data_IF_487065441169
#
_entry.id   IF_487065441169
#
_cell.length_a   1.000
_cell.length_b   1.000
_cell.length_c   1.000
_cell.angle_alpha   90.00
_cell.angle_beta   90.00
_cell.angle_gamma   90.00
#
_symmetry.space_group_name_H-M   'P 1'
#
loop_
_entity.id
_entity.type
_entity.pdbx_description
1 polymer ?
#
# COMPACT_ATOMS: atom_id res chain seq x y z
N UNK A 1 26.08 -12.48 -18.74
CA UNK A 1 25.17 -12.94 -17.82
C UNK A 1 23.41 -13.62 -18.61
N UNK A 2 23.47 -14.79 -18.71
CA UNK A 2 21.80 -14.66 -19.19
C UNK A 2 20.83 -14.15 -18.62
N UNK A 3 20.19 -13.02 -19.22
CA UNK A 3 18.94 -12.83 -18.46
C UNK A 3 18.16 -14.32 -17.61
N UNK A 4 17.57 -13.84 -16.39
CA UNK A 4 16.83 -15.20 -16.27
C UNK A 4 15.20 -14.12 -16.22
N UNK A 5 14.16 -15.07 -16.85
CA UNK A 5 13.11 -14.09 -16.37
C UNK A 5 12.14 -16.13 -16.37
N UNK A 6 10.82 -15.51 -15.21
CA UNK A 6 10.07 -16.34 -15.42
C UNK A 6 8.65 -15.99 -15.89
N UNK A 7 8.10 -16.80 -16.72
CA UNK A 7 7.08 -16.73 -17.65
C UNK A 7 5.58 -16.73 -16.59
N UNK A 8 5.00 -15.75 -16.12
CA UNK A 8 4.13 -15.47 -15.72
C UNK A 8 3.24 -15.93 -16.71
N UNK A 9 1.94 -16.33 -16.29
CA UNK A 9 0.60 -16.75 -17.23
C UNK A 9 -0.39 -16.75 -16.22
N UNK A 10 -1.62 -16.43 -16.01
CA UNK A 10 -2.56 -16.35 -15.44
C UNK A 10 -3.95 -16.36 -16.41
N UNK A 11 -4.70 -17.40 -16.35
CA UNK A 11 -6.23 -17.03 -16.97
C UNK A 11 -7.22 -17.29 -15.75
N UNK A 12 -7.68 -16.36 -14.90
CA UNK A 12 -8.54 -16.09 -13.76
C UNK A 12 -9.89 -15.07 -14.26
N UNK A 13 -10.93 -16.21 -14.02
CA UNK A 13 -12.08 -15.16 -14.32
C UNK A 13 -12.32 -14.02 -12.65
N UNK A 14 -12.61 -13.13 -12.74
CA UNK A 14 -12.87 -11.75 -12.00
C UNK A 14 -14.55 -12.31 -11.42
N UNK A 15 -14.59 -11.61 -10.24
CA UNK A 15 -16.16 -12.23 -9.49
C UNK A 15 -17.20 -10.51 -10.68
N UNK A 16 -16.36 -9.93 -11.07
CA UNK A 16 -17.49 -9.34 -12.60
C UNK A 16 -17.63 -9.82 -13.29
N UNK A 17 -17.01 -11.62 -13.63
CA UNK A 17 -17.31 -12.02 -14.56
C UNK A 17 -16.34 -12.07 -16.03
N UNK A 18 -15.29 -10.60 -15.61
CA UNK A 18 -14.24 -10.17 -16.98
C UNK A 18 -13.20 -11.68 -16.61
N UNK A 19 -12.48 -11.53 -17.59
CA UNK A 19 -11.34 -12.78 -17.86
C UNK A 19 -10.11 -11.80 -17.43
N UNK A 20 -9.28 -12.39 -16.31
CA UNK A 20 -7.75 -11.85 -16.14
C UNK A 20 -7.19 -12.40 -17.16
N UNK A 21 -6.65 -12.26 -18.34
CA UNK A 21 -5.49 -12.55 -19.64
C UNK A 21 -4.09 -12.07 -18.58
N UNK A 22 -2.98 -12.58 -17.79
CA UNK A 22 -1.75 -12.12 -17.51
C UNK A 22 -1.00 -12.89 -18.49
N UNK A 23 0.09 -12.31 -19.15
CA UNK A 23 0.91 -13.10 -19.67
C UNK A 23 1.96 -12.01 -20.08
N UNK A 24 2.88 -11.85 -19.02
CA UNK A 24 3.76 -11.36 -18.59
C UNK A 24 5.32 -12.17 -18.31
N UNK A 25 6.51 -11.81 -18.87
CA UNK A 25 7.61 -12.18 -18.39
C UNK A 25 8.48 -11.16 -17.24
N UNK A 26 8.76 -11.52 -16.27
CA UNK A 26 9.12 -11.65 -15.17
C UNK A 26 10.42 -11.78 -14.96
N UNK A 27 11.62 -10.05 -15.03
CA UNK A 27 12.90 -10.35 -14.87
C UNK A 27 13.26 -10.62 -13.62
N UNK A 28 14.13 -11.65 -13.07
CA UNK A 28 14.48 -11.98 -11.55
C UNK A 28 16.15 -11.99 -11.87
N UNK A 29 16.50 -11.39 -10.24
CA UNK A 29 17.64 -11.17 -10.16
C UNK A 29 17.90 -12.47 -9.64
N UNK A 30 19.59 -12.65 -10.17
CA UNK A 30 20.29 -13.85 -9.07
C UNK A 30 20.57 -13.77 -8.31
N UNK A 31 20.48 -14.62 -7.36
CA UNK A 31 21.59 -14.18 -6.04
C UNK A 31 22.87 -14.01 -6.12
N UNK A 32 23.69 -13.01 -5.97
CA UNK A 32 24.95 -13.36 -6.04
C UNK A 32 25.98 -14.60 -5.99
N UNK A 33 26.72 -14.96 -6.75
CA UNK A 33 27.70 -16.04 -6.80
C UNK A 33 28.36 -16.14 -5.24
N UNK A 34 28.44 -15.30 -4.48
CA UNK A 34 29.41 -15.36 -3.26
C UNK A 34 28.57 -15.28 -2.24
N UNK A 35 27.54 -15.05 -1.83
CA UNK A 35 26.19 -15.59 -1.29
C UNK A 35 25.84 -17.41 -1.57
N UNK A 36 25.90 -18.03 -2.54
CA UNK A 36 26.30 -19.39 -3.09
C UNK A 36 26.75 -20.09 -2.58
N UNK A 37 28.37 -19.40 -2.85
CA UNK A 37 29.36 -20.29 -2.39
C UNK A 37 29.61 -19.73 -0.55
N UNK A 38 29.38 -18.93 0.00
CA UNK A 38 29.22 -19.37 1.32
C UNK A 38 28.22 -19.77 2.03
N UNK A 39 26.97 -19.83 1.32
CA UNK A 39 26.22 -21.02 1.43
C UNK A 39 26.44 -22.29 1.63
N UNK A 40 27.30 -22.92 0.80
CA UNK A 40 27.86 -24.37 0.45
C UNK A 40 29.05 -24.49 1.22
N UNK A 41 30.06 -23.33 1.20
CA UNK A 41 30.58 -23.41 2.66
C UNK A 41 30.35 -23.83 3.80
N UNK A 42 29.40 -23.34 4.51
CA UNK A 42 28.84 -23.40 5.86
C UNK A 42 28.13 -25.01 6.01
N UNK A 43 27.32 -24.92 4.50
CA UNK A 43 27.37 -26.61 4.51
C UNK A 43 28.30 -27.68 4.77
N UNK A 44 29.64 -27.33 4.07
CA UNK A 44 30.36 -27.99 3.91
C UNK A 44 31.79 -28.18 5.57
N UNK A 45 31.21 -27.23 6.01
CA UNK A 45 31.92 -26.74 7.37
C UNK A 45 30.67 -27.46 8.72
N UNK A 46 29.80 -27.75 8.84
CA UNK A 46 28.72 -28.07 9.55
C UNK A 46 28.01 -26.55 10.14
N UNK A 47 28.51 -25.29 9.90
CA UNK A 47 27.90 -24.61 10.21
C UNK A 47 26.19 -24.04 9.35
N UNK A 48 25.74 -23.30 10.50
CA UNK A 48 24.86 -22.44 9.86
C UNK A 48 24.87 -21.42 9.30
N UNK A 49 24.69 -21.41 8.10
CA UNK A 49 24.77 -20.29 6.41
C UNK A 49 23.79 -18.77 7.28
N UNK A 50 24.34 -17.90 7.42
CA UNK A 50 23.86 -16.77 8.16
C UNK A 50 23.25 -15.65 6.58
N UNK A 51 22.56 -15.54 6.61
CA UNK A 51 21.61 -14.92 5.67
C UNK A 51 21.40 -13.86 5.62
N UNK A 52 22.33 -12.35 4.86
CA UNK A 52 22.56 -11.49 4.94
C UNK A 52 20.99 -10.56 4.59
N UNK A 53 19.86 -11.45 4.06
CA UNK A 53 19.37 -10.61 3.87
C UNK A 53 17.94 -10.91 4.99
N UNK A 54 18.11 -11.43 5.72
CA UNK A 54 17.52 -12.08 6.59
C UNK A 54 17.20 -10.78 7.76
N UNK A 55 16.15 -10.55 8.12
CA UNK A 55 15.62 -9.48 9.19
C UNK A 55 15.98 -9.66 10.72
N UNK A 56 16.89 -8.78 11.34
CA UNK A 56 17.46 -9.74 12.44
C UNK A 56 16.28 -10.53 13.56
N UNK A 57 16.44 -11.25 14.28
CA UNK A 57 15.35 -12.16 14.99
C UNK A 57 14.18 -11.10 16.00
N UNK A 58 14.97 -9.95 16.60
CA UNK A 58 14.58 -9.08 16.81
C UNK A 58 13.19 -8.11 16.33
N UNK A 59 13.78 -8.13 15.08
CA UNK A 59 12.93 -7.32 14.11
C UNK A 59 11.71 -8.51 13.57
N UNK A 60 11.70 -9.58 13.57
CA UNK A 60 11.09 -10.54 12.41
C UNK A 60 10.01 -10.50 13.60
N UNK A 61 9.52 -10.76 14.51
CA UNK A 61 8.77 -10.76 15.57
C UNK A 61 7.55 -9.40 15.48
N UNK A 62 8.60 -8.56 15.12
CA UNK A 62 7.87 -6.66 14.74
C UNK A 62 7.44 -7.09 13.75
N UNK A 63 7.88 -7.20 12.53
CA UNK A 63 7.44 -7.17 11.50
C UNK A 63 6.41 -8.35 11.28
N UNK A 64 6.15 -9.47 11.95
CA UNK A 64 4.69 -10.46 11.85
C UNK A 64 3.27 -9.58 12.68
N UNK A 65 4.10 -8.75 13.76
CA UNK A 65 2.78 -8.28 14.64
C UNK A 65 2.53 -6.88 13.70
N UNK A 66 3.54 -6.31 12.54
CA UNK A 66 3.16 -5.17 12.10
C UNK A 66 1.91 -5.63 10.75
N UNK A 67 2.40 -6.80 10.13
CA UNK A 67 1.64 -7.46 9.20
C UNK A 67 0.18 -7.46 9.88
N UNK A 68 -0.06 -8.55 11.28
CA UNK A 68 -1.12 -8.44 11.49
C UNK A 68 -1.74 -7.28 11.69
N UNK A 69 -1.25 -6.01 12.21
CA UNK A 69 -1.79 -5.10 12.56
C UNK A 69 -2.34 -3.97 11.27
N UNK A 70 -1.16 -4.29 10.19
CA UNK A 70 -2.38 -3.49 9.28
C UNK A 70 -3.38 -4.28 8.55
N UNK A 71 -3.52 -5.26 8.32
CA UNK A 71 -4.27 -6.42 7.65
C UNK A 71 -5.60 -6.62 8.75
N UNK A 72 -5.41 -6.41 9.78
CA UNK A 72 -6.69 -5.82 11.17
C UNK A 72 -6.95 -4.67 11.01
N UNK A 73 -6.34 -3.70 10.64
CA UNK A 73 -6.61 -1.81 10.28
C UNK A 73 -7.62 -2.38 9.09
N UNK A 74 -7.12 -2.57 7.94
CA UNK A 74 -7.62 -2.90 6.73
C UNK A 74 -8.90 -3.30 6.96
N UNK A 75 -9.17 -4.88 7.53
CA UNK A 75 -10.30 -5.20 7.48
C UNK A 75 -11.34 -4.67 8.04
N UNK A 76 -11.12 -3.53 9.31
CA UNK A 76 -11.71 -2.52 10.07
C UNK A 76 -12.33 -1.30 9.72
N UNK A 77 -11.30 -0.85 8.44
CA UNK A 77 -11.37 0.46 7.35
C UNK A 77 -12.67 -0.51 6.57
N UNK A 78 -12.54 -1.50 6.16
CA UNK A 78 -13.33 -1.76 4.79
C UNK A 78 -15.03 -2.32 5.65
N UNK A 79 -14.90 -3.16 6.99
CA UNK A 79 -16.25 -2.83 7.62
C UNK A 79 -16.96 -1.63 7.77
N UNK A 80 -15.66 -0.44 8.20
CA UNK A 80 -16.80 0.76 8.70
C UNK A 80 -17.14 1.62 7.40
N UNK A 81 -16.07 0.73 5.88
CA UNK A 81 -16.67 1.83 4.85
C UNK A 81 -18.22 1.45 4.21
N UNK A 82 -18.46 0.06 4.71
CA UNK A 82 -19.63 -0.67 4.44
C UNK A 82 -20.68 -0.54 4.96
N UNK A 83 -20.55 -0.07 6.66
CA UNK A 83 -21.38 0.21 7.44
C UNK A 83 -21.82 1.79 7.23
N UNK A 84 -20.78 3.16 6.35
CA UNK A 84 -21.10 3.90 6.18
C UNK A 84 -21.84 4.03 5.31
N UNK A 85 -21.85 3.54 3.94
CA UNK A 85 -22.45 3.29 2.97
C UNK A 85 -23.99 2.83 3.49
N UNK A 86 -24.64 1.54 3.86
CA UNK A 86 -25.66 1.32 4.26
C UNK A 86 -25.84 2.71 5.05
N UNK A 87 -25.73 3.17 5.91
CA UNK A 87 -26.16 4.86 7.06
C UNK A 87 -26.56 5.68 5.43
N UNK A 88 -25.61 5.99 4.72
CA UNK A 88 -25.84 6.89 3.85
C UNK A 88 -27.04 6.55 2.92
N UNK A 89 -26.85 5.67 2.31
CA UNK A 89 -27.90 4.85 1.73
C UNK A 89 -29.41 4.99 2.08
N UNK A 90 -29.47 4.26 3.36
CA UNK A 90 -30.54 5.07 4.67
C UNK A 90 -31.19 6.18 4.55
N UNK A 91 -30.10 7.03 5.00
CA UNK A 91 -30.59 8.68 4.67
C UNK A 91 -30.60 8.86 3.80
N UNK A 92 -30.53 8.98 2.28
CA UNK A 92 -31.02 9.16 1.48
C UNK A 92 -32.61 8.44 1.25
N UNK A 93 -32.62 7.29 1.71
CA UNK A 93 -34.14 6.68 1.44
C UNK A 93 -34.97 7.39 2.49
N UNK A 94 -34.86 7.44 3.24
CA UNK A 94 -35.48 8.47 4.38
C UNK A 94 -35.78 10.05 4.54
N UNK A 95 -35.16 10.08 3.32
CA UNK A 95 -34.49 11.83 3.21
C UNK A 95 -34.20 12.86 4.81
N UNK A 96 -33.45 12.11 5.35
CA UNK A 96 -33.05 12.72 6.23
C UNK A 96 -31.44 13.02 6.56
N UNK A 97 -31.28 14.31 6.89
CA UNK A 97 -30.00 15.33 7.11
C UNK A 97 -29.14 15.18 8.12
N UNK A 98 -29.97 14.72 8.83
CA UNK A 98 -28.86 14.76 10.36
C UNK A 98 -29.89 13.77 11.21
N UNK A 99 -29.13 12.59 12.08
CA UNK A 99 -29.41 11.71 12.72
C UNK A 99 -28.57 11.91 14.18
N UNK A 100 -28.61 11.89 15.52
CA UNK A 100 -27.79 12.36 16.27
C UNK A 100 -28.37 10.80 17.39
N UNK A 101 -27.48 10.24 18.29
CA UNK A 101 -27.50 9.03 19.26
C UNK A 101 -26.93 9.47 20.11
N UNK A 102 -26.38 8.43 20.92
CA UNK A 102 -25.65 8.86 22.33
C UNK A 102 -24.00 8.20 21.93
N UNK A 103 -23.47 9.75 22.17
CA UNK A 103 -22.37 9.75 21.69
C UNK A 103 -21.70 9.91 20.04
N UNK A 104 -22.59 9.82 19.32
CA UNK A 104 -22.45 10.83 17.62
C UNK A 104 -23.56 10.77 17.23
N UNK A 105 -23.09 12.03 16.28
CA UNK A 105 -23.79 12.93 15.25
C UNK A 105 -23.60 12.56 13.98
N UNK A 106 -24.65 11.99 13.30
CA UNK A 106 -24.27 11.89 11.45
C UNK A 106 -24.45 12.82 10.77
N UNK A 107 -23.97 13.52 10.07
CA UNK A 107 -24.73 14.21 9.38
C UNK A 107 -24.66 13.99 7.69
N UNK A 108 -25.40 14.02 6.95
CA UNK A 108 -25.33 13.95 5.41
C UNK A 108 -24.77 15.16 4.92
N UNK A 109 -23.88 14.88 3.85
CA UNK A 109 -23.08 16.08 3.25
C UNK A 109 -23.41 15.92 2.12
N UNK A 110 -24.18 17.10 1.32
CA UNK A 110 -24.43 16.35 -0.39
C UNK A 110 -23.23 16.70 -0.95
N UNK A 111 -23.25 16.40 -1.95
CA UNK A 111 -22.18 15.96 -3.04
C UNK A 111 -21.80 17.69 -3.22
N UNK A 112 -20.21 17.63 -3.02
CA UNK A 112 -20.16 18.83 -3.28
C UNK A 112 -18.43 18.63 -3.80
N UNK A 113 -18.20 19.39 -5.36
CA UNK A 113 -16.74 19.55 -5.82
C UNK A 113 -15.96 19.88 -4.70
N UNK A 114 -14.54 18.81 -5.10
CA UNK A 114 -13.59 19.26 -4.13
C UNK A 114 -13.09 19.42 -5.57
N UNK A 115 -12.19 20.83 -5.35
CA UNK A 115 -11.25 21.17 -5.95
C UNK A 115 -9.98 21.24 -5.45
N UNK A 116 -8.68 20.55 -5.71
CA UNK A 116 -7.55 20.72 -5.41
C UNK A 116 -6.37 21.03 -6.15
N UNK A 117 -5.57 21.95 -6.05
CA UNK A 117 -4.61 22.56 -6.84
C UNK A 117 -3.35 21.63 -6.74
N UNK A 118 -3.53 21.29 -8.15
CA UNK A 118 -2.25 20.10 -8.35
C UNK A 118 -0.57 21.38 -8.81
N UNK A 119 0.18 21.60 -7.77
CA UNK A 119 1.43 22.09 -7.79
C UNK A 119 2.32 21.20 -8.90
N UNK A 120 1.96 20.02 -9.33
CA UNK A 120 3.71 19.43 -10.06
C UNK A 120 3.04 19.70 -11.75
N UNK A 121 1.36 19.91 -12.16
CA UNK A 121 1.37 20.18 -13.18
C UNK A 121 1.86 21.80 -13.11
N UNK A 122 1.63 22.32 -12.06
CA UNK A 122 1.62 23.73 -12.49
C UNK A 122 2.78 24.26 -12.71
N UNK A 123 3.81 23.69 -11.68
CA UNK A 123 5.53 23.75 -11.80
C UNK A 123 5.82 23.78 -13.25
N UNK A 124 5.13 22.30 -13.90
CA UNK A 124 5.84 22.07 -15.54
C UNK A 124 5.39 23.37 -16.63
N UNK A 125 4.33 23.77 -16.39
CA UNK A 125 3.64 24.53 -16.96
C UNK A 125 4.17 26.24 -16.65
N UNK A 126 4.56 26.27 -16.14
CA UNK A 126 4.80 27.61 -15.64
C UNK A 126 6.33 27.96 -14.61
N UNK A 127 7.22 27.32 -14.87
CA UNK A 127 9.13 27.23 -14.68
C UNK A 127 9.16 28.77 -13.98
N UNK A 128 8.84 29.86 -14.53
CA UNK A 128 9.47 31.14 -14.27
C UNK A 128 8.57 31.82 -13.19
N UNK A 129 7.50 31.20 -13.12
CA UNK A 129 6.26 31.71 -11.88
C UNK A 129 6.84 31.46 -10.59
N UNK A 130 7.45 32.42 -9.45
CA UNK A 130 7.98 32.21 -8.65
C UNK A 130 6.74 31.76 -7.56
N UNK A 131 6.30 30.97 -7.17
CA UNK A 131 4.78 30.08 -6.32
C UNK A 131 5.58 30.31 -5.02
N UNK A 132 7.20 29.87 -4.46
CA UNK A 132 7.43 29.51 -3.69
C UNK A 132 6.89 30.32 -2.39
N UNK A 133 6.70 31.85 -2.62
CA UNK A 133 6.55 32.28 -1.86
C UNK A 133 4.91 32.39 -1.03
N UNK A 134 4.26 31.41 -1.80
CA UNK A 134 2.92 31.47 -1.32
C UNK A 134 2.99 29.98 -0.68
N UNK A 135 4.00 29.24 -0.75
CA UNK A 135 3.64 27.70 -0.52
C UNK A 135 4.34 27.77 1.32
N UNK A 136 3.39 27.62 2.00
CA UNK A 136 3.82 27.23 3.68
C UNK A 136 4.29 25.67 3.51
N UNK A 137 5.43 25.92 4.29
CA UNK A 137 6.29 24.92 4.41
C UNK A 137 6.41 24.51 5.98
N UNK A 138 6.08 23.61 6.59
CA UNK A 138 6.58 23.07 7.86
C UNK A 138 7.28 21.71 8.25
N UNK A 139 8.07 21.86 9.06
CA UNK A 139 9.26 20.54 9.00
C UNK A 139 8.32 19.40 9.89
N UNK A 140 8.48 18.32 9.23
CA UNK A 140 7.70 16.92 9.49
C UNK A 140 8.40 16.09 9.92
N UNK A 141 8.63 15.27 11.09
CA UNK A 141 8.79 14.83 11.91
C UNK A 141 9.21 13.48 10.64
N UNK A 142 10.52 13.12 10.88
CA UNK A 142 10.55 11.74 9.67
C UNK A 142 9.77 10.19 10.12
N UNK A 143 9.25 9.82 8.82
CA UNK A 143 8.43 8.83 9.17
C UNK A 143 8.82 7.56 8.59
N UNK A 144 8.72 6.45 9.28
CA UNK A 144 9.16 4.93 8.70
C UNK A 144 8.23 4.90 8.10
N UNK A 145 8.28 4.65 6.43
CA UNK A 145 7.59 4.30 5.26
C UNK A 145 7.69 2.79 5.14
N UNK A 146 6.31 1.83 5.54
CA UNK A 146 6.29 0.27 5.18
C UNK A 146 5.59 0.52 4.00
N UNK A 147 6.58 -0.10 3.04
CA UNK A 147 5.69 -1.17 1.84
C UNK A 147 5.84 -2.18 1.97
N UNK A 148 4.67 -2.97 1.58
CA UNK A 148 4.32 -3.91 1.63
C UNK A 148 4.30 -4.49 -0.13
N UNK A 149 5.12 -5.41 -0.23
CA UNK A 149 5.02 -6.04 -1.77
C UNK A 149 4.22 -6.92 -1.61
#
# INVERSE_FOLDING_TARGET
MKELTVIHICNKIKKDGTINHVAELVPIDRIPGDICKALLDATLKGEQFQNPYELPKEVSGKVKRIIKLIQAKKEAEEELNIIKKDIFETMIFLDVNNWRGEGISITRTSDTTRSSFDLASFKKAFPDLPYENYIKTSNVAGSLKIMTM
#
